data_IF_329127700904
#
_entry.id   IF_329127700904
#
_cell.length_a   1.000
_cell.length_b   1.000
_cell.length_c   1.000
_cell.angle_alpha   90.00
_cell.angle_beta   90.00
_cell.angle_gamma   90.00
#
_symmetry.space_group_name_H-M   'P 1'
#
loop_
_entity.id
_entity.type
_entity.pdbx_description
1 polymer ?
#
# COMPACT_ATOMS: atom_id res chain seq x y z
N UNK A 1 -11.74 14.36 8.01
CA UNK A 1 -9.98 14.08 8.17
C UNK A 1 -9.88 13.91 6.46
N UNK A 2 -9.01 14.50 5.91
CA UNK A 2 -8.47 15.26 5.08
C UNK A 2 -6.90 14.28 4.59
N UNK A 3 -7.23 13.81 3.18
CA UNK A 3 -6.15 12.90 2.61
C UNK A 3 -4.84 13.79 1.44
N UNK A 4 -4.06 13.61 2.05
CA UNK A 4 -2.73 14.48 1.54
C UNK A 4 -1.83 13.63 0.90
N UNK A 5 -0.90 13.84 -0.17
CA UNK A 5 0.73 13.67 -0.30
C UNK A 5 1.51 13.76 0.47
N UNK A 6 2.10 12.76 0.63
CA UNK A 6 3.59 12.86 1.15
C UNK A 6 4.14 13.70 -0.24
N UNK A 7 5.49 14.93 0.42
CA UNK A 7 6.41 15.59 -0.07
C UNK A 7 7.33 14.71 -0.86
N UNK A 8 8.41 15.57 -1.86
CA UNK A 8 8.95 14.83 -2.30
C UNK A 8 10.37 14.10 -1.49
N UNK A 9 10.87 14.76 -0.48
CA UNK A 9 11.81 14.42 0.96
C UNK A 9 11.06 13.43 1.80
N UNK A 10 9.57 13.39 2.06
CA UNK A 10 8.90 12.46 3.38
C UNK A 10 8.85 10.67 1.85
N UNK A 11 8.86 11.15 0.77
CA UNK A 11 9.03 10.10 -0.25
C UNK A 11 10.12 9.55 0.12
N UNK A 12 11.44 10.29 -0.04
CA UNK A 12 12.65 10.10 -0.16
C UNK A 12 13.26 9.31 1.29
N UNK A 13 12.78 9.35 2.55
CA UNK A 13 12.97 8.99 3.69
C UNK A 13 12.03 8.22 3.48
N UNK A 14 11.08 7.79 3.51
CA UNK A 14 10.20 6.35 3.15
C UNK A 14 11.05 5.35 2.39
N UNK A 15 11.79 5.70 1.64
CA UNK A 15 12.46 4.68 0.54
C UNK A 15 13.61 4.32 1.30
N UNK A 16 14.31 4.92 1.97
CA UNK A 16 15.49 4.67 3.12
C UNK A 16 15.27 3.22 4.09
N UNK A 17 16.47 2.38 4.55
CA UNK A 17 16.03 1.38 5.26
C UNK A 17 15.49 0.08 4.29
N UNK A 18 15.51 -0.88 5.12
CA UNK A 18 14.84 -1.85 4.19
C UNK A 18 13.68 -1.77 3.90
N UNK A 19 13.18 -2.94 2.67
CA UNK A 19 11.99 -2.25 2.36
C UNK A 19 11.02 -3.23 2.19
N UNK A 20 9.48 -2.51 2.24
CA UNK A 20 8.46 -3.38 2.99
C UNK A 20 7.93 -4.60 2.72
N UNK A 21 9.04 -5.13 1.65
CA UNK A 21 8.66 -6.78 1.14
C UNK A 21 9.69 -7.74 1.91
N UNK A 22 10.57 -6.95 2.82
CA UNK A 22 11.33 -7.68 3.99
C UNK A 22 11.01 -7.39 5.47
N UNK A 23 10.32 -6.33 5.49
CA UNK A 23 9.45 -5.75 6.86
C UNK A 23 8.78 -5.28 6.74
N UNK A 24 7.00 -5.83 6.39
CA UNK A 24 5.88 -5.35 5.93
C UNK A 24 5.26 -4.63 7.32
N UNK A 25 5.60 -4.45 8.39
CA UNK A 25 4.88 -4.04 9.45
C UNK A 25 5.11 -2.12 9.37
N UNK A 26 4.21 -1.37 11.11
CA UNK A 26 4.06 -0.19 10.60
C UNK A 26 5.54 0.67 10.81
N UNK A 27 5.82 1.82 10.03
CA UNK A 27 6.99 2.30 10.03
C UNK A 27 6.40 3.41 10.77
N UNK A 28 8.04 4.86 11.09
CA UNK A 28 7.99 5.64 11.60
C UNK A 28 6.99 6.67 10.31
N UNK A 29 6.36 7.71 10.60
CA UNK A 29 5.90 8.70 9.61
C UNK A 29 7.04 10.04 9.43
N UNK A 30 7.69 10.24 8.60
CA UNK A 30 8.28 10.93 8.53
C UNK A 30 7.51 12.62 8.23
N UNK A 31 6.44 12.33 8.52
CA UNK A 31 5.76 13.69 8.37
C UNK A 31 4.73 14.02 9.82
N UNK A 32 5.04 13.01 10.86
CA UNK A 32 4.39 13.12 11.58
C UNK A 32 4.88 12.78 13.31
N UNK A 33 6.35 11.51 13.31
CA UNK A 33 6.69 11.31 13.82
C UNK A 33 6.32 10.19 14.58
N UNK A 34 4.75 9.69 14.17
CA UNK A 34 3.80 8.06 14.57
C UNK A 34 4.61 6.89 14.00
N UNK A 35 4.65 5.73 14.43
CA UNK A 35 4.84 4.66 14.09
C UNK A 35 3.25 4.43 13.80
N UNK A 36 2.91 4.64 12.19
CA UNK A 36 1.59 4.46 11.93
C UNK A 36 1.67 4.22 10.10
N UNK A 37 2.99 4.16 9.42
CA UNK A 37 3.00 4.30 8.25
C UNK A 37 2.42 2.78 7.58
N UNK A 38 1.87 2.38 6.88
CA UNK A 38 1.68 1.40 6.71
C UNK A 38 2.02 1.01 4.78
N UNK A 39 2.28 -0.28 4.33
CA UNK A 39 2.05 -0.21 2.96
C UNK A 39 0.91 -1.59 2.23
N UNK A 40 0.61 -1.32 0.96
CA UNK A 40 -0.29 -2.31 0.31
C UNK A 40 0.46 -2.79 -0.75
N UNK A 41 0.66 -3.40 -1.30
CA UNK A 41 0.68 -3.70 -3.21
C UNK A 41 -0.40 -4.65 -4.11
N UNK A 42 -0.66 -4.40 -5.15
CA UNK A 42 -1.30 -5.57 -5.92
C UNK A 42 -1.01 -5.49 -7.45
N UNK A 43 -1.16 -6.63 -8.15
CA UNK A 43 -1.12 -6.43 -9.56
C UNK A 43 -2.76 -6.33 -10.05
N UNK A 44 -2.60 -5.38 -11.01
CA UNK A 44 -4.23 -4.92 -11.39
C UNK A 44 -4.06 -5.90 -12.44
N UNK A 45 -5.02 -7.07 -12.37
CA UNK A 45 -5.49 -7.81 -13.98
C UNK A 45 -5.34 -7.11 -15.43
N UNK A 46 -5.96 -5.87 -15.21
CA UNK A 46 -5.99 -5.35 -16.33
C UNK A 46 -4.93 -4.71 -17.18
N UNK A 47 -3.46 -4.83 -16.64
CA UNK A 47 -2.17 -4.29 -16.88
C UNK A 47 -1.77 -5.08 -18.12
N UNK A 48 -0.82 -4.36 -19.34
CA UNK A 48 -1.18 -4.88 -20.44
C UNK A 48 0.74 -5.57 -20.50
N UNK A 49 1.33 -5.27 -19.08
CA UNK A 49 2.71 -5.90 -18.67
C UNK A 49 2.42 -6.06 -17.11
N UNK A 50 3.57 -7.16 -16.49
CA UNK A 50 3.30 -7.14 -14.96
C UNK A 50 3.67 -5.92 -14.42
N UNK A 51 2.96 -5.24 -13.84
CA UNK A 51 2.71 -4.18 -13.19
C UNK A 51 2.36 -4.17 -11.41
N UNK A 52 3.53 -3.86 -10.96
CA UNK A 52 3.02 -3.98 -9.27
C UNK A 52 2.80 -2.02 -8.81
N UNK A 53 1.51 -2.42 -8.43
CA UNK A 53 1.27 -0.76 -8.09
C UNK A 53 1.31 -0.93 -6.15
N UNK A 54 1.67 0.02 -5.72
CA UNK A 54 1.98 0.11 -4.46
C UNK A 54 1.37 1.35 -3.84
N UNK A 55 0.79 1.19 -2.70
CA UNK A 55 0.22 2.49 -2.03
C UNK A 55 1.09 1.99 -0.32
N UNK A 56 1.92 3.46 0.42
CA UNK A 56 1.91 3.97 1.15
C UNK A 56 1.69 4.74 1.77
N UNK A 57 0.67 4.28 3.10
CA UNK A 57 0.11 5.47 3.58
C UNK A 57 0.45 5.45 4.96
N UNK A 58 0.25 7.16 6.46
CA UNK A 58 0.09 7.06 7.52
C UNK A 58 -1.42 7.22 7.96
N UNK A 59 -1.83 5.93 8.61
CA UNK A 59 -3.11 5.99 9.47
C UNK A 59 -3.31 7.20 10.10
N UNK A 60 -2.23 7.65 11.18
CA UNK A 60 -2.53 8.70 11.95
C UNK A 60 -2.26 10.01 11.44
N UNK A 61 -2.04 10.29 9.70
CA UNK A 61 -1.97 12.11 9.54
C UNK A 61 -2.09 11.99 8.36
N UNK A 62 -3.06 10.91 7.68
CA UNK A 62 -3.60 10.64 6.40
C UNK A 62 -3.03 11.02 4.90
N UNK A 63 -1.27 10.86 5.34
CA UNK A 63 -0.50 11.36 3.90
C UNK A 63 -0.30 9.58 3.42
N UNK A 64 -0.16 9.89 2.00
CA UNK A 64 -0.18 8.93 1.11
C UNK A 64 1.21 9.03 0.20
N UNK A 65 1.25 8.31 -0.60
CA UNK A 65 1.67 8.16 -1.95
C UNK A 65 1.44 6.97 -2.52
N UNK A 66 1.10 6.97 -3.65
CA UNK A 66 1.12 5.51 -4.45
C UNK A 66 1.94 6.14 -5.75
N UNK A 67 2.55 4.43 -6.22
CA UNK A 67 3.65 4.22 -7.15
C UNK A 67 3.17 2.82 -8.26
N UNK A 68 3.98 3.25 -9.00
CA UNK A 68 3.89 2.13 -9.85
C UNK A 68 4.94 1.74 -10.66
N UNK A 69 5.63 0.24 -10.50
CA UNK A 69 6.78 -0.25 -11.19
C UNK A 69 6.53 -1.49 -12.14
N UNK A 70 7.83 -1.77 -12.53
CA UNK A 70 7.67 -2.98 -13.29
C UNK A 70 7.16 -4.27 -12.13
N UNK A 71 6.37 -5.17 -12.06
CA UNK A 71 6.60 -6.11 -10.91
C UNK A 71 8.03 -7.39 -11.59
N UNK A 72 8.00 -7.50 -9.94
CA UNK A 72 9.66 -7.85 -9.93
C UNK A 72 9.33 -9.57 -10.13
N UNK A 73 10.23 -10.48 -10.72
CA UNK A 73 10.60 -11.59 -11.23
C UNK A 73 10.55 -12.60 -9.47
N UNK A 74 9.71 -13.44 -9.38
CA UNK A 74 9.34 -14.32 -8.83
C UNK A 74 8.99 -13.50 -7.34
N UNK A 75 7.96 -12.42 -7.43
CA UNK A 75 7.71 -11.86 -6.18
C UNK A 75 6.42 -12.47 -5.81
N UNK A 76 6.20 -13.18 -5.11
CA UNK A 76 4.61 -13.99 -4.40
C UNK A 76 4.46 -12.94 -3.24
N UNK A 77 3.29 -12.85 -3.38
CA UNK A 77 2.67 -12.03 -2.13
C UNK A 77 1.21 -12.54 -2.05
N UNK A 78 0.73 -12.20 -0.60
CA UNK A 78 -0.84 -12.23 -0.25
C UNK A 78 -1.69 -11.33 -0.65
N UNK A 79 -2.69 -11.16 -1.10
CA UNK A 79 -3.28 -10.28 -1.60
C UNK A 79 -4.47 -10.54 -0.98
N UNK A 80 -5.13 -10.11 -0.25
CA UNK A 80 -6.71 -9.61 0.66
C UNK A 80 -7.68 -9.35 -0.27
N UNK A 81 -7.69 -8.21 -1.05
CA UNK A 81 -8.17 -7.94 -2.08
C UNK A 81 -8.22 -8.67 -3.55
N UNK A 82 -7.59 -9.66 -3.89
CA UNK A 82 -7.54 -10.58 -5.31
C UNK A 82 -9.20 -11.41 -4.89
N UNK A 83 -9.64 -11.85 -4.00
CA UNK A 83 -10.80 -12.60 -3.93
C UNK A 83 -12.15 -11.60 -3.99
N UNK A 84 -12.20 -10.01 -3.73
CA UNK A 84 -12.77 -8.99 -3.81
C UNK A 84 -14.08 -9.49 -6.00
N UNK A 85 -15.19 -9.57 -5.38
CA UNK A 85 -15.90 -9.27 -6.93
C UNK A 85 -15.64 -8.35 -7.57
N UNK A 86 -15.02 -8.21 -8.83
CA UNK A 86 -14.66 -7.58 -9.68
C UNK A 86 -15.18 -6.38 -9.47
N UNK A 87 -16.82 -5.80 -9.10
CA UNK A 87 -17.66 -4.96 -9.16
C UNK A 87 -17.20 -4.38 -7.24
N UNK A 88 -17.10 -5.29 -6.56
CA UNK A 88 -16.80 -4.64 -5.27
C UNK A 88 -15.50 -3.51 -5.31
N UNK A 89 -14.74 -4.54 -6.60
CA UNK A 89 -12.89 -3.80 -6.48
C UNK A 89 -13.42 -2.61 -7.07
N UNK A 90 -14.19 -2.82 -7.90
CA UNK A 90 -14.35 -0.99 -9.02
C UNK A 90 -14.88 -0.37 -7.65
N UNK A 91 -15.90 -0.45 -6.61
CA UNK A 91 -16.46 0.29 -6.00
C UNK A 91 -15.33 0.91 -5.34
N UNK A 92 -14.74 0.26 -4.74
CA UNK A 92 -13.46 0.51 -3.86
C UNK A 92 -12.29 1.64 -4.99
N UNK A 93 -12.36 1.31 -5.96
CA UNK A 93 -11.06 2.05 -6.87
C UNK A 93 -11.55 3.38 -7.41
N UNK A 94 -13.19 3.22 -7.27
CA UNK A 94 -13.90 4.72 -7.97
C UNK A 94 -13.15 6.35 -6.60
N UNK A 95 -12.94 5.57 -5.48
CA UNK A 95 -12.54 6.81 -4.97
C UNK A 95 -10.83 6.09 -4.20
N UNK A 96 -10.01 6.89 -4.01
CA UNK A 96 -8.63 6.78 -3.58
C UNK A 96 -8.49 6.91 -2.03
N UNK A 97 -9.18 7.94 -1.29
CA UNK A 97 -9.87 8.28 -0.38
C UNK A 97 -10.28 7.13 0.11
N UNK A 98 -11.35 6.49 -0.05
CA UNK A 98 -12.67 5.58 0.02
C UNK A 98 -11.64 4.16 0.44
N UNK A 99 -10.45 3.93 -0.67
CA UNK A 99 -9.79 2.40 -0.87
C UNK A 99 -8.73 2.99 0.17
N UNK A 100 -8.18 4.20 0.24
CA UNK A 100 -7.45 4.23 1.33
C UNK A 100 -7.56 3.21 2.93
N UNK A 101 -8.32 4.47 3.20
CA UNK A 101 -9.63 4.33 4.34
C UNK A 101 -9.99 2.53 4.38
N UNK A 102 -10.18 1.80 3.65
CA UNK A 102 -10.60 0.96 3.56
C UNK A 102 -9.17 -0.47 3.64
N UNK A 103 -8.05 -0.02 2.96
CA UNK A 103 -6.81 -0.44 3.74
C UNK A 103 -6.62 -0.47 5.24
N UNK A 104 -7.11 0.66 5.28
CA UNK A 104 -6.56 1.43 6.58
C UNK A 104 -7.58 0.39 8.03
N UNK A 105 -8.71 0.00 7.39
CA UNK A 105 -9.33 -0.87 8.35
C UNK A 105 -8.94 -2.71 7.88
N UNK A 106 -8.71 -2.72 7.09
CA UNK A 106 -8.17 -3.94 6.86
C UNK A 106 -6.86 -4.43 7.80
N UNK A 107 -5.99 -3.31 7.93
CA UNK A 107 -4.80 -3.84 9.02
C UNK A 107 -5.61 -3.45 10.14
N UNK A 108 -6.12 -2.71 11.17
CA UNK A 108 -6.92 -2.98 12.36
C UNK A 108 -7.53 -4.31 12.27
N UNK A 109 -7.87 -4.48 11.45
CA UNK A 109 -8.79 -6.25 11.53
C UNK A 109 -7.97 -7.05 11.64
N UNK A 110 -6.38 -6.81 11.28
CA UNK A 110 -5.42 -7.67 11.23
C UNK A 110 -5.46 -8.58 10.08
N UNK A 111 -5.67 -8.13 8.85
CA UNK A 111 -5.76 -9.26 7.19
C UNK A 111 -4.96 -8.70 6.77
N UNK A 112 -4.41 -6.75 6.98
CA UNK A 112 -2.71 -6.55 6.83
C UNK A 112 -1.56 -6.52 7.95
N UNK A 113 -0.67 -6.60 7.69
CA UNK A 113 -0.08 -6.52 6.67
C UNK A 113 -0.36 -7.65 5.74
N UNK A 114 0.62 -7.70 4.25
CA UNK A 114 0.43 -8.53 3.13
C UNK A 114 2.06 -9.42 3.57
N UNK A 115 1.68 -10.97 3.20
CA UNK A 115 2.90 -11.60 3.37
C UNK A 115 3.45 -11.53 2.20
N UNK A 116 4.87 -11.96 2.19
CA UNK A 116 5.91 -11.91 1.35
C UNK A 116 6.72 -13.08 0.99
N UNK A 117 6.94 -13.50 -0.02
CA UNK A 117 7.93 -14.63 0.17
C UNK A 117 8.65 -14.56 -1.20
N UNK A 118 9.89 -14.77 -1.11
CA UNK A 118 10.73 -15.35 -2.47
C UNK A 118 10.11 -16.56 -3.24
N UNK A 119 9.72 -16.60 -4.30
CA UNK A 119 9.45 -17.75 -5.07
C UNK A 119 10.85 -18.41 -5.12
#
# INVERSE_FOLDING_TARGET
>A
MEWSSFSGAEVTALAQGESFFADPGERECPACGRRSVRAYVNVPESARRPTLVSYVWCSACHRFVGTRARHPEGLVFSDPLATLAAEERRELERSLVGFLAHLDRLWDEGVLPQTFAAA
#
